data_IF_809983092049
#
_entry.id   IF_809983092049
#
_cell.length_a   1.000
_cell.length_b   1.000
_cell.length_c   1.000
_cell.angle_alpha   90.00
_cell.angle_beta   90.00
_cell.angle_gamma   90.00
#
_symmetry.space_group_name_H-M   'P 1'
#
loop_
_entity.id
_entity.type
_entity.pdbx_description
1 polymer ?
#
# COMPACT_ATOMS: atom_id res chain seq x y z
N UNK A 1 9.37 -1.80 6.78
CA UNK A 1 8.17 -2.17 6.99
C UNK A 1 8.20 -3.77 5.46
N UNK A 2 8.18 -3.25 4.74
CA UNK A 2 8.70 -4.56 3.54
C UNK A 2 9.32 -5.81 4.51
N UNK A 3 10.26 -5.36 4.91
CA UNK A 3 11.10 -6.86 4.92
C UNK A 3 10.03 -6.98 6.74
N UNK A 4 9.76 -6.61 7.46
CA UNK A 4 8.85 -7.10 8.92
C UNK A 4 7.16 -7.29 7.91
N UNK A 5 7.06 -7.09 7.04
CA UNK A 5 5.79 -7.81 6.30
C UNK A 5 6.08 -9.08 5.09
N UNK A 6 7.13 -8.69 4.75
CA UNK A 6 8.11 -10.27 4.16
C UNK A 6 8.41 -11.36 5.12
N UNK A 7 8.49 -11.25 6.70
CA UNK A 7 8.53 -12.10 7.71
C UNK A 7 10.01 -12.23 7.76
N UNK A 8 11.31 -11.38 7.30
CA UNK A 8 12.25 -11.27 6.97
C UNK A 8 12.88 -10.99 8.37
N UNK A 9 12.10 -9.63 9.20
CA UNK A 9 12.32 -8.91 10.84
C UNK A 9 11.47 -9.21 11.08
N UNK A 10 11.55 -9.30 12.39
CA UNK A 10 10.17 -9.65 13.46
C UNK A 10 9.80 -7.97 13.89
N UNK A 11 8.15 -8.07 14.02
CA UNK A 11 7.66 -6.76 14.36
C UNK A 11 7.65 -6.58 16.29
N UNK A 12 6.86 -5.95 16.63
CA UNK A 12 6.75 -5.73 18.14
C UNK A 12 6.33 -6.95 18.67
N UNK A 13 7.43 -7.23 19.25
CA UNK A 13 7.31 -8.78 20.48
C UNK A 13 6.37 -8.72 21.70
N UNK A 14 6.61 -7.42 22.67
CA UNK A 14 6.22 -7.20 24.10
C UNK A 14 5.34 -5.98 24.14
N UNK A 15 4.57 -5.60 24.93
CA UNK A 15 3.92 -4.63 25.46
C UNK A 15 4.30 -3.48 26.42
N UNK A 16 5.76 -4.01 26.26
CA UNK A 16 6.19 -2.57 27.27
C UNK A 16 7.58 -1.71 25.69
N UNK A 17 7.49 -2.44 24.92
CA UNK A 17 8.30 -1.79 23.78
C UNK A 17 7.38 -0.43 23.15
N UNK A 18 8.24 0.56 22.82
CA UNK A 18 7.77 1.77 22.21
C UNK A 18 8.48 1.51 20.36
N UNK A 19 7.24 1.43 19.45
CA UNK A 19 8.04 1.04 18.38
C UNK A 19 7.44 2.49 17.49
N UNK A 20 8.48 2.91 16.54
CA UNK A 20 8.48 3.98 16.04
C UNK A 20 8.43 3.70 14.38
N UNK A 21 7.43 3.91 13.81
CA UNK A 21 6.95 3.90 12.35
C UNK A 21 7.65 5.75 11.64
N UNK A 22 8.51 5.15 11.13
CA UNK A 22 8.79 6.43 10.31
C UNK A 22 8.64 6.07 8.63
N UNK A 23 7.58 6.98 7.72
CA UNK A 23 7.96 7.14 6.34
C UNK A 23 8.39 8.66 5.79
N UNK A 24 8.19 8.52 4.56
CA UNK A 24 8.63 9.84 3.18
C UNK A 24 7.75 10.02 2.53
N UNK A 25 6.72 8.45 2.30
CA UNK A 25 6.18 8.02 0.95
C UNK A 25 7.05 7.27 0.13
N UNK A 26 6.31 6.10 -0.43
CA UNK A 26 7.41 5.66 -1.93
C UNK A 26 6.35 5.45 -2.58
N UNK A 27 6.86 5.90 -4.27
CA UNK A 27 5.53 5.92 -5.11
C UNK A 27 5.12 4.44 -5.52
N UNK A 28 5.55 3.33 -5.31
CA UNK A 28 5.32 2.29 -5.35
C UNK A 28 3.94 1.77 -4.99
N UNK A 29 3.66 2.65 -3.61
CA UNK A 29 2.42 2.64 -2.90
C UNK A 29 1.36 3.40 -3.90
N UNK A 30 1.64 4.84 -4.04
CA UNK A 30 0.39 4.97 -5.07
C UNK A 30 0.15 4.27 -6.32
N UNK A 31 0.91 3.82 -7.35
CA UNK A 31 0.71 3.20 -8.17
C UNK A 31 0.20 1.78 -8.09
N UNK A 32 0.64 0.83 -6.49
CA UNK A 32 -0.54 -0.26 -6.38
C UNK A 32 -1.68 0.34 -6.27
N UNK A 33 -1.87 1.48 -5.39
CA UNK A 33 -3.07 1.69 -4.77
C UNK A 33 -3.91 2.00 -6.53
N UNK A 34 -3.48 2.99 -7.00
CA UNK A 34 -4.45 3.33 -8.81
C UNK A 34 -4.72 1.91 -9.12
N UNK A 35 -3.36 0.78 -9.22
CA UNK A 35 -3.60 -0.09 -10.30
C UNK A 35 -4.94 -0.87 -9.64
N UNK A 36 -5.28 -0.78 -8.07
CA UNK A 36 -6.17 -1.67 -7.46
C UNK A 36 -7.71 -0.99 -7.83
N UNK A 37 -7.50 0.24 -7.36
CA UNK A 37 -8.88 1.11 -7.83
C UNK A 37 -9.20 1.56 -9.00
N UNK A 38 -8.17 1.46 -10.24
CA UNK A 38 -8.77 1.49 -11.75
C UNK A 38 -9.14 0.17 -12.25
N UNK A 39 -8.77 -0.96 -11.27
CA UNK A 39 -9.54 -2.36 -11.90
C UNK A 39 -10.82 -2.32 -11.38
N UNK A 40 -10.71 -2.32 -10.37
CA UNK A 40 -12.42 -2.17 -9.34
C UNK A 40 -13.10 -1.17 -10.06
N UNK A 41 -12.83 -0.12 -10.69
CA UNK A 41 -14.00 0.66 -11.46
C UNK A 41 -14.05 0.15 -13.26
N UNK A 42 -12.90 -0.38 -13.85
CA UNK A 42 -13.49 -1.03 -14.65
C UNK A 42 -14.55 -2.44 -14.51
N UNK A 43 -14.70 -2.87 -13.30
CA UNK A 43 -15.21 -4.15 -12.97
C UNK A 43 -16.47 -3.40 -12.73
N UNK A 44 -16.68 -2.29 -12.13
CA UNK A 44 -17.93 -1.44 -11.62
C UNK A 44 -18.72 -0.38 -12.57
N UNK A 45 -17.91 -0.34 -13.66
CA UNK A 45 -18.46 0.42 -14.69
C UNK A 45 -18.38 1.58 -14.54
N UNK A 46 -17.65 1.92 -13.45
CA UNK A 46 -16.96 3.87 -13.11
C UNK A 46 -15.91 4.18 -13.87
N UNK A 47 -16.26 5.68 -14.40
CA UNK A 47 -15.31 6.18 -15.29
C UNK A 47 -15.87 6.97 -16.05
N UNK A 48 -14.92 7.71 -17.32
CA UNK A 48 -15.22 7.97 -18.41
C UNK A 48 -14.23 7.74 -19.16
N UNK A 49 -14.53 6.99 -20.41
CA UNK A 49 -12.89 7.13 -21.16
C UNK A 49 -13.14 8.32 -22.25
N UNK A 50 -11.71 8.58 -22.43
CA UNK A 50 -11.29 10.19 -23.04
C UNK A 50 -10.31 9.60 -24.30
N UNK A 51 -10.38 10.09 -25.06
CA UNK A 51 -9.39 9.85 -26.16
C UNK A 51 -7.94 10.65 -26.11
N UNK A 52 -6.79 9.92 -26.80
CA UNK A 52 -5.73 10.72 -26.51
C UNK A 52 -5.31 11.52 -27.78
#
# INVERSE_FOLDING_TARGET
>A
MGETLAGITTGRTTADEITLYKSVGIAIQDVATANLVYQKALRQEIGTHVEI
#
